data_IF_092036151807
#
_entry.id   IF_092036151807
#
_cell.length_a   1.000
_cell.length_b   1.000
_cell.length_c   1.000
_cell.angle_alpha   90.00
_cell.angle_beta   90.00
_cell.angle_gamma   90.00
#
_symmetry.space_group_name_H-M   'P 1'
#
loop_
_entity.id
_entity.type
_entity.pdbx_description
1 polymer ?
#
# COMPACT_ATOMS: atom_id res chain seq x y z
N UNK A 1 -12.47 10.07 -5.26
CA UNK A 1 -12.93 9.12 -4.27
C UNK A 1 -12.04 7.85 -4.45
N UNK A 2 -12.03 7.38 -5.56
CA UNK A 2 -11.57 5.62 -5.87
C UNK A 2 -9.75 5.93 -5.19
N UNK A 3 -8.91 7.00 -5.51
CA UNK A 3 -7.67 6.71 -4.98
C UNK A 3 -7.83 6.55 -3.48
N UNK A 4 -9.04 6.81 -2.82
CA UNK A 4 -8.94 6.44 -1.13
C UNK A 4 -9.17 5.13 -0.87
N UNK A 5 -10.31 4.25 -1.69
CA UNK A 5 -10.17 3.03 -2.16
C UNK A 5 -8.89 2.33 -2.49
N UNK A 6 -8.18 2.81 -3.04
CA UNK A 6 -6.92 2.08 -3.52
C UNK A 6 -5.92 1.78 -2.52
N UNK A 7 -5.57 3.35 -1.58
CA UNK A 7 -4.93 3.70 -0.45
C UNK A 7 -5.16 2.29 0.21
N UNK A 8 -6.52 2.77 1.11
CA UNK A 8 -7.10 1.75 2.01
C UNK A 8 -7.10 0.49 2.28
N UNK A 9 -7.50 0.22 0.60
CA UNK A 9 -6.91 -1.38 0.13
C UNK A 9 -6.03 -2.04 0.02
N UNK A 10 -4.90 -1.45 -0.45
CA UNK A 10 -3.44 -1.31 -0.09
C UNK A 10 -2.90 -1.65 1.16
N UNK A 11 -3.34 -0.72 2.56
CA UNK A 11 -2.76 -1.22 3.43
C UNK A 11 -3.90 -1.82 4.48
N UNK A 12 -4.84 -2.63 4.03
CA UNK A 12 -5.32 -3.63 3.99
C UNK A 12 -5.07 -4.89 4.46
N UNK A 13 -4.49 -4.89 3.06
CA UNK A 13 -3.75 -6.38 2.34
C UNK A 13 -2.33 -6.28 2.75
N UNK A 14 -2.02 -5.07 3.23
CA UNK A 14 -0.23 -4.97 3.33
C UNK A 14 -0.52 -5.40 5.01
N UNK A 15 -1.18 -4.58 5.83
CA UNK A 15 -0.99 -5.08 6.98
C UNK A 15 -1.69 -6.52 7.88
N UNK A 16 -0.81 -6.64 9.02
CA UNK A 16 -1.52 -8.05 9.45
C UNK A 16 -3.09 -8.41 9.41
N UNK A 17 -3.20 -9.70 9.75
CA UNK A 17 -4.36 -10.51 9.88
C UNK A 17 -5.35 -10.40 8.18
N UNK A 18 -6.32 -11.20 8.81
CA UNK A 18 -7.05 -11.50 7.84
C UNK A 18 -7.57 -10.87 7.00
N UNK A 19 -7.32 -10.68 5.76
CA UNK A 19 -8.04 -10.23 4.47
C UNK A 19 -9.57 -10.52 4.06
N UNK A 20 -10.11 -8.85 4.38
CA UNK A 20 -11.81 -8.81 4.53
C UNK A 20 -12.53 -8.17 3.14
N UNK A 21 -12.25 -8.19 2.03
CA UNK A 21 -12.86 -7.02 1.26
C UNK A 21 -14.80 -7.38 1.10
N UNK A 22 -15.26 -6.48 1.11
CA UNK A 22 -16.85 -6.27 1.10
C UNK A 22 -17.41 -6.73 -0.13
N UNK A 23 -18.55 -7.15 -0.60
CA UNK A 23 -18.89 -7.49 -1.97
C UNK A 23 -19.60 -6.14 -2.88
N UNK A 24 -18.67 -5.84 -3.54
CA UNK A 24 -18.88 -5.24 -5.04
C UNK A 24 -17.91 -3.89 -4.60
N UNK A 25 -16.87 -4.32 -3.49
CA UNK A 25 -15.69 -3.11 -3.36
C UNK A 25 -14.83 -3.25 -4.28
N UNK A 26 -14.82 -4.15 -4.98
CA UNK A 26 -14.08 -4.46 -6.32
C UNK A 26 -14.19 -4.01 -7.62
N UNK A 27 -15.60 -3.38 -7.30
CA UNK A 27 -16.20 -3.11 -8.59
C UNK A 27 -16.34 -1.93 -8.21
N UNK A 28 -15.87 -0.63 -7.46
CA UNK A 28 -16.14 1.06 -6.65
C UNK A 28 -17.67 0.88 -6.97
N UNK A 29 -18.28 -0.14 -5.89
CA UNK A 29 -20.19 0.19 -6.58
C UNK A 29 -20.61 0.99 -5.54
N UNK A 30 -21.86 2.18 -5.85
CA UNK A 30 -21.88 3.27 -5.23
C UNK A 30 -22.89 2.81 -4.46
N UNK A 31 -23.88 1.95 -4.73
CA UNK A 31 -25.09 1.86 -3.65
C UNK A 31 -24.58 1.08 -2.49
N UNK A 32 -25.20 0.59 -1.77
CA UNK A 32 -25.12 0.05 -0.20
C UNK A 32 -25.30 -1.67 -0.70
N UNK A 33 -24.45 -2.34 -0.09
CA UNK A 33 -24.47 -3.94 -0.71
C UNK A 33 -26.24 -4.45 -0.16
N UNK A 34 -26.93 -4.94 -0.81
CA UNK A 34 -27.95 -5.41 -1.00
C UNK A 34 -27.80 -7.00 -1.48
N UNK A 35 -28.63 -7.96 -0.31
CA UNK A 35 -28.52 -9.68 -0.31
C UNK A 35 -29.04 -9.82 -1.40
N UNK A 36 -30.14 -8.98 -1.73
CA UNK A 36 -31.29 -9.60 -2.85
C UNK A 36 -31.40 -9.34 -4.42
N UNK A 37 -30.31 -8.28 -4.45
CA UNK A 37 -29.96 -7.92 -5.71
C UNK A 37 -28.35 -8.62 -6.21
N UNK A 38 -28.20 -8.30 -7.48
CA UNK A 38 -26.72 -8.36 -7.83
C UNK A 38 -25.75 -7.44 -7.90
N UNK A 39 -24.58 -7.45 -8.00
CA UNK A 39 -23.48 -6.42 -8.24
C UNK A 39 -23.86 -5.63 -9.35
N UNK A 40 -23.39 -4.38 -9.25
CA UNK A 40 -23.85 -3.18 -9.95
C UNK A 40 -22.65 -3.53 -11.15
N UNK A 41 -23.18 -4.64 -12.21
CA UNK A 41 -22.26 -5.35 -12.95
C UNK A 41 -21.68 -3.88 -14.26
N UNK A 42 -23.15 -2.75 -14.77
CA UNK A 42 -22.96 -2.27 -15.60
C UNK A 42 -22.23 -1.03 -15.37
N UNK A 43 -21.21 -0.92 -14.15
CA UNK A 43 -19.86 -0.13 -13.47
C UNK A 43 -19.00 -0.30 -14.18
N UNK A 44 -18.99 -1.51 -14.68
CA UNK A 44 -17.77 -1.91 -15.69
C UNK A 44 -17.54 -1.72 -17.10
N UNK A 45 -18.23 -0.85 -17.55
CA UNK A 45 -18.96 0.14 -18.58
C UNK A 45 -18.06 1.18 -18.74
N UNK A 46 -17.43 1.87 -17.26
CA UNK A 46 -17.03 3.07 -16.98
C UNK A 46 -15.32 2.81 -16.64
N UNK A 47 -14.81 3.66 -17.08
CA UNK A 47 -13.17 3.28 -17.36
C UNK A 47 -12.65 3.58 -15.93
N UNK A 48 -13.30 4.35 -15.21
CA UNK A 48 -13.11 4.62 -13.29
C UNK A 48 -13.24 3.24 -12.52
N UNK A 49 -14.30 2.87 -13.09
CA UNK A 49 -14.55 1.81 -12.40
C UNK A 49 -13.54 0.05 -12.73
N UNK A 50 -13.06 0.42 -14.46
CA UNK A 50 -12.44 -0.77 -14.41
C UNK A 50 -11.21 -0.44 -14.16
N UNK A 51 -11.14 0.61 -13.99
CA UNK A 51 -9.26 0.84 -13.25
C UNK A 51 -9.23 0.49 -12.01
N UNK A 52 -9.94 0.43 -11.30
CA UNK A 52 -10.73 -0.10 -10.08
C UNK A 52 -10.23 -1.63 -9.67
N UNK A 53 -11.44 -2.23 -10.61
CA UNK A 53 -11.17 -3.51 -10.63
C UNK A 53 -10.02 -4.58 -11.40
N UNK A 54 -9.18 -3.77 -12.20
CA UNK A 54 -7.93 -3.85 -12.43
C UNK A 54 -7.04 -3.53 -11.04
N UNK A 55 -6.50 -2.42 -10.25
CA UNK A 55 -6.43 -2.52 -9.26
C UNK A 55 -6.47 -3.62 -8.19
N UNK A 56 -8.01 -3.96 -8.02
CA UNK A 56 -7.99 -5.62 -7.05
C UNK A 56 -7.12 -6.19 -7.50
N UNK A 57 -7.78 -6.52 -8.92
CA UNK A 57 -6.76 -7.91 -9.56
C UNK A 57 -5.27 -7.77 -9.17
N UNK A 58 -4.64 -6.91 -9.28
CA UNK A 58 -3.51 -6.74 -9.20
C UNK A 58 -2.69 -6.73 -8.05
N UNK A 59 -3.57 -6.49 -6.75
CA UNK A 59 -2.85 -6.24 -5.83
C UNK A 59 -2.88 -7.67 -5.00
N UNK A 60 -4.06 -7.96 -5.57
CA UNK A 60 -4.08 -9.88 -4.82
C UNK A 60 -3.48 -10.23 -5.46
N UNK A 61 -3.00 -10.22 -6.53
CA UNK A 61 -1.78 -11.11 -7.25
C UNK A 61 -0.55 -11.10 -6.42
N UNK A 62 -0.29 -9.64 -6.28
CA UNK A 62 0.77 -8.66 -5.61
C UNK A 62 1.04 -9.42 -4.15
N UNK A 63 -0.20 -9.33 -3.43
CA UNK A 63 -0.15 -10.33 -2.21
C UNK A 63 0.08 -11.58 -1.99
N UNK A 64 -0.21 -12.43 -2.90
CA UNK A 64 -0.30 -13.99 -2.89
C UNK A 64 1.43 -13.99 -3.13
N UNK A 65 2.02 -13.56 -4.20
CA UNK A 65 3.34 -13.45 -4.35
C UNK A 65 4.10 -12.84 -3.70
N UNK A 66 3.76 -12.51 -2.56
CA UNK A 66 4.43 -11.70 -1.23
C UNK A 66 4.86 -12.19 -0.17
N UNK A 67 5.27 -13.35 0.31
CA UNK A 67 5.31 -14.02 1.38
C UNK A 67 5.60 -13.19 2.97
N UNK A 68 6.32 -12.19 2.87
CA UNK A 68 6.49 -10.72 3.98
C UNK A 68 4.88 -11.04 4.40
N UNK A 69 4.03 -10.69 2.90
CA UNK A 69 2.56 -10.19 3.67
C UNK A 69 1.26 -11.46 4.38
N UNK A 70 1.55 -12.90 4.27
CA UNK A 70 1.38 -13.80 5.03
C UNK A 70 1.75 -14.84 5.72
N UNK A 71 3.21 -14.79 5.53
CA UNK A 71 3.75 -16.16 5.92
C UNK A 71 3.96 -16.09 7.71
N UNK A 72 4.09 -14.74 8.09
CA UNK A 72 4.17 -14.47 10.01
C UNK A 72 2.67 -13.05 9.85
N UNK A 73 1.53 -14.27 9.94
CA UNK A 73 0.72 -13.17 9.66
C UNK A 73 -0.06 -12.85 11.38
N UNK A 74 0.05 -13.59 11.79
CA UNK A 74 -0.58 -13.57 13.31
C UNK A 74 0.35 -13.32 14.57
N UNK A 75 1.77 -13.10 14.44
CA UNK A 75 2.75 -12.86 15.73
C UNK A 75 3.61 -11.44 15.03
N UNK A 76 4.21 -10.77 15.94
CA UNK A 76 4.68 -9.71 16.28
C UNK A 76 5.75 -9.88 15.60
N UNK A 77 6.78 -11.19 15.08
CA UNK A 77 8.00 -11.16 14.07
C UNK A 77 7.36 -10.84 12.85
N UNK A 78 6.34 -11.19 12.33
CA UNK A 78 6.36 -10.51 11.03
C UNK A 78 5.91 -9.18 11.10
N UNK A 79 5.72 -8.36 12.00
CA UNK A 79 5.12 -6.99 11.68
C UNK A 79 6.01 -6.01 13.12
N UNK A 80 6.21 -4.76 12.20
CA UNK A 80 7.15 -3.63 12.51
C UNK A 80 6.55 -2.64 12.27
N UNK A 81 6.00 -1.33 13.28
CA UNK A 81 6.12 -0.15 13.04
C UNK A 81 6.98 0.21 13.19
N UNK A 82 7.50 1.16 11.54
CA UNK A 82 8.45 2.39 11.24
C UNK A 82 7.83 2.93 11.44
N UNK A 83 7.07 4.06 11.40
CA UNK A 83 6.22 5.69 11.34
C UNK A 83 5.00 4.79 11.78
N UNK A 84 4.31 5.06 13.33
CA UNK A 84 3.06 5.33 13.62
C UNK A 84 1.78 5.85 13.68
N UNK A 85 2.77 7.22 13.75
CA UNK A 85 2.12 8.41 14.69
C UNK A 85 2.36 9.43 13.56
N UNK A 86 2.73 9.55 12.29
CA UNK A 86 2.61 10.79 11.66
C UNK A 86 1.49 11.74 11.18
N UNK A 87 0.53 12.00 12.47
CA UNK A 87 -0.50 13.20 12.61
C UNK A 87 -0.50 14.06 11.31
N UNK A 88 0.69 14.67 11.54
CA UNK A 88 0.83 15.59 10.71
C UNK A 88 0.62 15.95 9.00
N UNK A 89 1.14 14.26 8.56
CA UNK A 89 1.24 13.86 7.22
C UNK A 89 0.71 13.35 6.84
N UNK A 90 -0.43 12.15 7.75
CA UNK A 90 -1.33 11.55 7.41
C UNK A 90 -0.54 10.37 6.67
N UNK A 91 0.35 9.96 7.09
CA UNK A 91 1.78 8.49 7.45
C UNK A 91 1.84 7.46 8.11
N UNK A 92 1.44 6.43 7.35
CA UNK A 92 1.54 5.49 8.02
C UNK A 92 2.80 4.53 7.30
N UNK A 93 4.04 3.55 8.12
CA UNK A 93 4.99 3.08 7.52
C UNK A 93 4.86 2.13 8.73
N UNK A 94 5.57 0.77 7.92
CA UNK A 94 5.85 -1.06 8.32
C UNK A 94 5.88 -1.56 7.57
N UNK A 95 6.68 -2.37 8.44
CA UNK A 95 7.58 -3.60 7.68
C UNK A 95 6.69 -4.80 7.93
N UNK A 96 6.97 -5.57 7.21
CA UNK A 96 6.22 -6.56 6.98
C UNK A 96 7.38 -7.87 6.77
N UNK A 97 7.67 -9.12 7.29
CA UNK A 97 9.04 -9.70 7.61
C UNK A 97 8.20 -11.60 7.07
N UNK A 98 8.97 -12.50 6.57
CA UNK A 98 9.16 -13.80 6.55
C UNK A 98 9.96 -14.70 7.05
N UNK A 99 9.58 -15.69 7.41
CA UNK A 99 9.81 -16.55 8.11
C UNK A 99 11.62 -17.35 7.56
N UNK A 100 11.93 -16.50 6.52
CA UNK A 100 13.29 -16.74 5.76
C UNK A 100 13.94 -14.99 5.54
N UNK A 101 13.62 -14.14 6.51
CA UNK A 101 14.11 -12.96 6.86
C UNK A 101 13.79 -11.55 5.20
N UNK A 102 13.28 -12.68 4.62
CA UNK A 102 12.58 -11.15 3.57
C UNK A 102 11.54 -9.97 4.06
N UNK A 103 11.83 -8.85 3.52
CA UNK A 103 10.99 -8.02 4.29
C UNK A 103 10.28 -7.09 3.22
N UNK A 104 9.30 -6.75 3.50
CA UNK A 104 8.52 -5.52 2.68
C UNK A 104 8.03 -4.51 3.25
N UNK A 105 8.20 -3.67 3.20
CA UNK A 105 7.92 -2.19 3.80
C UNK A 105 6.91 -1.34 3.23
N UNK A 106 5.61 -1.39 3.27
CA UNK A 106 4.53 -0.32 3.38
C UNK A 106 4.21 0.51 3.63
N UNK A 107 4.61 1.96 2.97
CA UNK A 107 4.69 3.28 3.13
C UNK A 107 3.20 4.03 2.34
N UNK A 108 2.13 4.33 3.66
CA UNK A 108 0.82 4.85 2.88
C UNK A 108 0.45 5.78 3.20
N UNK A 109 0.07 6.79 2.51
CA UNK A 109 -0.52 8.26 2.43
C UNK A 109 -1.77 8.76 2.37
N UNK A 110 -2.80 8.60 3.64
CA UNK A 110 -4.25 9.10 3.61
C UNK A 110 -4.43 10.71 3.79
N UNK A 111 -3.57 11.26 3.13
CA UNK A 111 -3.46 12.71 2.86
C UNK A 111 -3.75 13.00 1.35
N UNK A 112 -4.83 13.58 0.85
CA UNK A 112 -4.55 14.08 -0.74
C UNK A 112 -3.49 14.62 -0.94
N UNK A 113 -2.63 15.12 -0.11
CA UNK A 113 -1.30 15.75 -0.49
C UNK A 113 -0.12 14.95 -1.01
N UNK A 114 0.37 14.82 -2.26
CA UNK A 114 1.60 13.71 -2.45
C UNK A 114 2.81 14.31 -1.19
N UNK A 115 3.55 13.66 -1.25
CA UNK A 115 4.89 13.68 0.13
C UNK A 115 6.18 13.48 -1.10
N UNK A 116 6.57 14.09 -1.32
CA UNK A 116 7.57 14.01 -1.86
C UNK A 116 8.82 14.00 -0.59
N UNK A 117 9.85 13.50 -1.25
CA UNK A 117 11.08 13.28 0.31
C UNK A 117 11.26 12.87 1.36
N UNK A 118 9.93 11.89 1.92
CA UNK A 118 9.26 11.76 3.03
C UNK A 118 10.27 10.70 3.79
N UNK A 119 10.89 11.02 4.52
CA UNK A 119 12.14 10.08 5.47
C UNK A 119 11.87 9.43 6.57
N UNK A 120 11.99 7.92 6.02
CA UNK A 120 11.50 7.39 7.52
C UNK A 120 12.91 6.09 7.72
N UNK A 121 12.58 5.47 9.06
CA UNK A 121 13.88 5.32 9.87
C UNK A 121 13.89 3.71 9.08
N UNK A 122 15.28 2.78 8.68
CA UNK A 122 15.20 1.63 8.55
C UNK A 122 16.54 0.77 8.92
N UNK A 123 16.52 -0.62 9.14
CA UNK A 123 17.81 -1.24 9.00
C UNK A 123 18.81 -0.85 8.27
N UNK A 124 19.79 -0.91 8.88
CA UNK A 124 21.45 -0.46 8.25
C UNK A 124 21.65 -1.47 7.44
N UNK A 125 21.98 -0.90 6.01
CA UNK A 125 23.15 -1.55 4.85
C UNK A 125 21.83 -2.42 4.37
N UNK A 126 20.87 -1.82 3.35
CA UNK A 126 20.01 -2.12 2.68
C UNK A 126 19.78 -1.69 1.73
N UNK A 127 19.47 -2.02 0.84
CA UNK A 127 18.85 -1.51 -0.25
C UNK A 127 17.60 -1.92 -0.68
N UNK A 128 16.83 -0.84 -1.04
CA UNK A 128 15.47 -1.01 -1.66
C UNK A 128 15.07 -1.05 -2.73
N UNK A 129 13.69 -1.31 -3.04
CA UNK A 129 13.02 -1.06 -4.46
C UNK A 129 11.56 -0.81 -4.38
N UNK A 130 11.02 0.10 -5.19
CA UNK A 130 9.80 0.11 -5.17
C UNK A 130 9.26 -1.09 -5.95
N UNK A 131 8.34 -2.08 -5.44
CA UNK A 131 7.57 -2.77 -5.96
C UNK A 131 6.44 -2.63 -6.22
N UNK A 132 5.78 -2.10 -5.26
CA UNK A 132 4.18 -2.06 -5.98
C UNK A 132 3.91 -0.46 -5.70
N UNK A 133 3.02 0.44 -6.64
CA UNK A 133 2.56 1.74 -6.44
C UNK A 133 0.98 1.56 -6.46
N UNK A 134 -0.33 2.49 -5.81
CA UNK A 134 -1.69 2.33 -6.26
C UNK A 134 -2.02 3.31 -7.20
N UNK A 135 -0.68 4.16 -7.49
CA UNK A 135 -0.68 5.63 -8.32
C UNK A 135 -0.78 5.26 -9.97
N UNK A 136 -0.49 3.77 -9.88
CA UNK A 136 -0.24 3.73 -11.93
C UNK A 136 -1.50 4.15 -12.41
N UNK A 137 -1.33 4.76 -13.77
CA UNK A 137 -2.18 5.29 -14.58
C UNK A 137 -3.30 3.92 -15.14
N UNK A 138 -2.81 2.72 -15.21
CA UNK A 138 -3.83 1.44 -15.31
C UNK A 138 -4.75 1.84 -14.05
N UNK A 139 -4.48 2.12 -12.87
CA UNK A 139 -5.38 1.84 -11.66
C UNK A 139 -6.54 3.51 -11.94
N UNK A 140 -6.16 4.55 -12.73
CA UNK A 140 -6.49 6.14 -12.56
C UNK A 140 -5.83 6.56 -11.63
N UNK A 141 -4.19 6.27 -11.53
CA UNK A 141 -3.73 7.27 -10.68
C UNK A 141 -2.72 8.33 -11.98
N UNK A 142 -1.88 9.17 -11.41
CA UNK A 142 -0.86 9.45 -12.24
C UNK A 142 0.04 8.93 -12.78
N UNK A 143 0.95 8.22 -12.44
CA UNK A 143 2.35 7.65 -12.53
C UNK A 143 3.57 8.49 -12.31
N UNK A 144 3.50 9.50 -11.56
CA UNK A 144 4.31 10.77 -11.00
C UNK A 144 4.94 10.31 -9.84
N UNK A 145 4.21 9.83 -9.17
CA UNK A 145 4.47 9.61 -7.78
C UNK A 145 5.57 8.31 -7.77
N UNK A 146 6.12 7.86 -8.81
CA UNK A 146 7.28 7.03 -8.55
C UNK A 146 8.66 6.95 -7.39
N UNK A 147 9.13 6.06 -7.50
CA UNK A 147 10.56 6.13 -7.01
C UNK A 147 11.17 4.65 -7.89
N UNK A 148 12.15 5.29 -8.74
CA UNK A 148 12.92 4.26 -10.03
C UNK A 148 13.85 4.10 -9.50
N UNK A 149 14.53 2.90 -10.03
CA UNK A 149 15.66 2.23 -9.34
C UNK A 149 16.41 1.39 -8.40
N UNK A 150 16.85 1.74 -7.82
CA UNK A 150 17.49 1.29 -6.30
C UNK A 150 17.57 2.46 -5.73
N UNK A 151 16.71 2.30 -4.22
CA UNK A 151 16.56 2.84 -3.30
C UNK A 151 17.51 2.84 -2.24
N UNK A 152 18.62 3.51 -2.15
CA UNK A 152 19.77 3.42 -1.16
C UNK A 152 19.51 3.85 0.09
N UNK A 153 20.10 3.09 1.37
CA UNK A 153 19.85 3.38 2.75
C UNK A 153 20.39 4.93 2.78
N UNK A 154 20.56 5.84 3.42
CA UNK A 154 21.21 6.95 3.91
C UNK A 154 21.74 6.78 5.39
N UNK A 155 23.00 6.77 5.54
CA UNK A 155 23.15 7.14 7.41
C UNK A 155 22.76 8.34 7.91
N UNK A 156 21.68 8.74 7.48
CA UNK A 156 20.61 9.70 8.58
C UNK A 156 19.82 9.26 9.62
N UNK A 157 20.01 8.95 11.03
CA UNK A 157 18.91 8.62 11.71
C UNK A 157 17.78 9.14 11.88
N UNK A 158 16.83 8.30 11.66
CA UNK A 158 15.25 8.89 11.51
C UNK A 158 14.57 7.51 12.55
N UNK A 159 13.74 8.06 13.35
CA UNK A 159 12.50 7.18 14.16
C UNK A 159 13.14 6.21 14.53
N UNK A 160 14.30 6.44 15.34
CA UNK A 160 14.71 5.26 16.03
C UNK A 160 15.64 4.49 15.36
N UNK A 161 16.10 4.49 14.12
CA UNK A 161 16.57 3.67 13.25
C UNK A 161 17.86 4.68 12.98
N UNK A 162 19.22 3.89 12.94
CA UNK A 162 20.30 4.49 12.83
C UNK A 162 20.71 5.08 10.87
N UNK A 163 19.58 4.36 10.34
CA UNK A 163 19.81 4.76 8.80
C UNK A 163 18.38 5.14 8.62
N UNK A 164 17.95 5.63 7.32
CA UNK A 164 17.14 6.26 6.55
C UNK A 164 16.82 5.54 5.07
N UNK A 165 15.63 6.04 4.64
CA UNK A 165 15.25 5.74 3.25
C UNK A 165 14.38 7.25 3.38
N UNK A 166 14.58 8.19 1.92
CA UNK A 166 13.57 9.24 1.55
C UNK A 166 12.81 8.57 -0.02
N UNK A 167 11.67 8.55 0.17
CA UNK A 167 10.55 8.19 -0.82
C UNK A 167 9.90 9.16 -0.72
N UNK A 168 9.57 8.86 -2.23
CA UNK A 168 8.06 9.77 -2.49
C UNK A 168 6.95 9.01 -2.53
N UNK A 169 6.32 9.20 -1.48
CA UNK A 169 4.50 8.67 -1.92
C UNK A 169 3.36 9.49 -2.09
N UNK A 170 2.72 8.77 -3.09
CA UNK A 170 1.21 9.37 -3.68
C UNK A 170 0.34 9.93 -2.85
N UNK A 171 -0.35 10.84 -3.24
CA UNK A 171 -1.52 11.62 -2.56
C UNK A 171 -2.59 10.17 -2.62
N UNK A 172 -2.80 10.13 -1.50
CA UNK A 172 -3.88 9.13 -1.08
C UNK A 172 -3.16 7.51 -1.67
N UNK A 173 -2.42 7.78 -1.51
CA UNK A 173 -1.62 6.17 -1.93
C UNK A 173 -0.57 5.45 -0.76
#
# INVERSE_FOLDING_TARGET
QLAGVRAFTAYLLAHPGKKLTFMGAELGQWHEWDFASQLDWYLLENKENQQTQRFFKDINRFYLSQSPLWDIDFSWEGFEWLVADDNHNNVVVFVRRDRKGRELIAAVNFSPVGRADYRFGVPPKKTYREVFTTDLPAYGGTGDWRNEGELLTESIPSHGKPCSLCVTIPPLG
#
